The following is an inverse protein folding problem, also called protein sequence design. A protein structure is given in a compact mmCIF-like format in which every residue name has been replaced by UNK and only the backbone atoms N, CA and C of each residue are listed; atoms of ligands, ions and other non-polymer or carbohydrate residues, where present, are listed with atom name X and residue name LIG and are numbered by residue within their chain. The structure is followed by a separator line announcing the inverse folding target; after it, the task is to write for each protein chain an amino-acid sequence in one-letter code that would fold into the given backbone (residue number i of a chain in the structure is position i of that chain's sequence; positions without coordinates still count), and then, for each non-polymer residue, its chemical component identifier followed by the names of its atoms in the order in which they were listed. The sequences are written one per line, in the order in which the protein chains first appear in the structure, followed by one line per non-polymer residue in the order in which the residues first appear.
data_IF_570488986830
#
_entry.id   IF_570488986830
#
_cell.length_a   1.000
_cell.length_b   1.000
_cell.length_c   1.000
_cell.angle_alpha   90.00
_cell.angle_beta   90.00
_cell.angle_gamma   90.00
#
_symmetry.space_group_name_H-M   'P 1'
#
loop_
_entity.id
_entity.type
_entity.pdbx_description
1 polymer ?
#
# COMPACT_ATOMS: atom_id res chain seq x y z
N UNK A 1 8.14 30.46 -13.71
CA UNK A 1 8.18 30.85 -15.42
C UNK A 1 8.04 29.25 -16.24
N UNK A 2 7.34 28.82 -16.46
CA UNK A 2 5.68 28.90 -17.30
C UNK A 2 5.30 27.45 -17.32
N UNK A 3 4.13 27.68 -17.24
CA UNK A 3 2.80 26.23 -17.07
C UNK A 3 2.59 26.26 -18.54
N UNK A 4 2.26 25.54 -19.52
CA UNK A 4 1.38 25.29 -20.53
C UNK A 4 1.15 23.53 -20.31
N UNK A 5 0.06 22.32 -20.53
CA UNK A 5 -1.34 22.84 -21.10
C UNK A 5 -1.71 21.72 -21.93
N UNK A 6 -2.48 20.89 -21.11
CA UNK A 6 -3.30 19.88 -21.38
C UNK A 6 -4.15 19.86 -22.10
N UNK A 7 -4.26 20.35 -23.83
CA UNK A 7 -5.44 19.95 -24.38
C UNK A 7 -5.98 18.66 -24.65
N UNK A 8 -7.05 18.10 -24.17
CA UNK A 8 -8.07 17.40 -24.76
C UNK A 8 -8.56 17.37 -26.02
N UNK A 9 -8.22 16.26 -27.06
CA UNK A 9 -8.39 15.83 -28.31
C UNK A 9 -9.49 14.49 -28.33
N UNK A 10 -10.95 14.88 -28.66
CA UNK A 10 -12.08 13.91 -29.08
C UNK A 10 -11.11 12.91 -30.15
N UNK A 11 -11.93 11.75 -29.64
CA UNK A 11 -12.00 10.24 -30.59
C UNK A 11 -13.33 9.82 -30.20
N UNK A 12 -14.44 10.55 -30.72
CA UNK A 12 -15.41 8.89 -31.28
C UNK A 12 -14.72 8.12 -32.10
N UNK A 13 -14.99 7.09 -31.73
CA UNK A 13 -15.32 6.13 -32.71
C UNK A 13 -16.19 4.72 -31.92
N UNK A 14 -17.38 4.44 -32.64
CA UNK A 14 -18.40 3.23 -32.61
C UNK A 14 -17.52 1.90 -32.80
N UNK A 15 -17.97 0.88 -32.30
CA UNK A 15 -17.89 -0.44 -32.91
C UNK A 15 -19.01 -1.40 -32.56
N UNK A 16 -19.89 -1.87 -33.16
CA UNK A 16 -20.95 -2.76 -33.34
C UNK A 16 -20.75 -4.21 -32.09
N UNK A 17 -21.33 -4.45 -31.70
CA UNK A 17 -21.77 -6.02 -31.35
C UNK A 17 -22.82 -6.24 -31.30
N UNK A 18 -23.40 -7.58 -31.71
CA UNK A 18 -24.87 -7.74 -32.38
C UNK A 18 -25.44 -8.17 -30.89
N UNK A 19 -26.84 -8.35 -30.73
CA UNK A 19 -27.91 -8.87 -30.20
C UNK A 19 -28.15 -10.10 -30.69
N UNK A 20 -28.26 -11.27 -29.96
CA UNK A 20 -29.03 -12.09 -29.79
C UNK A 20 -28.45 -13.57 -29.20
N UNK A 21 -28.94 -14.32 -28.31
CA UNK A 21 -29.74 -15.76 -28.47
C UNK A 21 -29.70 -15.96 -27.01
N UNK A 22 -31.02 -15.80 -26.69
CA UNK A 22 -32.37 -16.84 -26.40
C UNK A 22 -31.86 -18.22 -25.59
N UNK A 23 -32.87 -18.05 -24.39
CA UNK A 23 -33.02 -18.96 -24.05
C UNK A 23 -32.43 -20.67 -23.39
N UNK A 24 -32.49 -20.85 -22.35
CA UNK A 24 -33.43 -21.96 -21.92
C UNK A 24 -33.09 -21.97 -20.12
N UNK A 25 -34.23 -22.50 -19.88
CA UNK A 25 -34.26 -24.15 -18.23
C UNK A 25 -33.66 -23.12 -17.03
N UNK A 26 -34.67 -23.15 -15.84
CA UNK A 26 -35.91 -23.69 -15.87
C UNK A 26 -36.77 -23.43 -14.01
N UNK A 27 -37.92 -23.03 -14.36
CA UNK A 27 -38.57 -23.30 -12.48
C UNK A 27 -38.25 -24.20 -11.59
N UNK A 28 -37.77 -24.48 -10.25
CA UNK A 28 -37.95 -24.99 -9.83
C UNK A 28 -38.70 -24.12 -8.03
N UNK A 29 -39.24 -24.64 -7.77
CA UNK A 29 -40.28 -23.92 -6.65
C UNK A 29 -39.88 -23.83 -5.43
N UNK A 30 -40.22 -22.41 -4.18
CA UNK A 30 -40.32 -22.83 -2.89
C UNK A 30 -39.50 -22.98 -2.19
N UNK A 31 -39.35 -22.15 -0.91
CA UNK A 31 -39.47 -22.47 0.54
C UNK A 31 -39.79 -20.89 1.48
N UNK A 32 -40.84 -20.70 1.52
CA UNK A 32 -41.47 -20.04 3.01
C UNK A 32 -40.82 -18.63 3.67
N UNK A 33 -41.67 -17.67 3.47
CA UNK A 33 -41.72 -16.22 3.75
C UNK A 33 -41.80 -16.76 5.13
N UNK A 34 -40.56 -15.42 5.42
CA UNK A 34 -41.07 -15.08 7.62
C UNK A 34 -40.97 -13.39 7.02
N UNK A 35 -42.69 -13.40 7.21
CA UNK A 35 -42.54 -11.81 7.50
C UNK A 35 -42.00 -11.18 8.95
N UNK A 36 -41.21 -10.37 8.63
CA UNK A 36 -41.17 -9.24 9.93
C UNK A 36 -41.64 -7.91 9.74
N UNK A 37 -42.83 -7.48 9.89
CA UNK A 37 -42.98 -6.24 9.86
C UNK A 37 -42.36 -5.58 10.74
N UNK A 38 -42.05 -3.63 10.00
CA UNK A 38 -41.27 -3.11 10.63
C UNK A 38 -42.00 -2.26 11.92
N UNK A 39 -42.19 -2.55 13.31
CA UNK A 39 -42.32 -1.88 14.25
C UNK A 39 -42.18 -0.79 14.21
N UNK A 40 -43.07 0.00 14.00
CA UNK A 40 -43.32 2.00 14.56
C UNK A 40 -42.62 2.21 16.18
N UNK A 41 -41.45 3.00 15.71
CA UNK A 41 -41.32 3.71 17.17
C UNK A 41 -40.86 4.96 16.86
N UNK A 42 -41.20 5.63 17.66
CA UNK A 42 -41.66 7.17 17.45
C UNK A 42 -40.57 8.07 17.26
N UNK A 43 -41.37 9.09 16.90
CA UNK A 43 -39.90 10.28 16.39
C UNK A 43 -39.29 10.87 17.66
N UNK A 44 -38.19 10.87 17.90
CA UNK A 44 -37.55 12.44 18.78
C UNK A 44 -36.28 12.59 17.63
N UNK A 45 -37.26 13.76 16.79
CA UNK A 45 -36.39 14.57 16.68
C UNK A 45 -35.81 15.66 17.68
N UNK A 46 -34.36 15.03 17.53
CA UNK A 46 -33.16 16.17 18.38
C UNK A 46 -32.54 16.43 17.12
N UNK A 47 -33.07 18.03 16.94
CA UNK A 47 -32.04 18.80 16.07
C UNK A 47 -30.74 18.68 16.62
N UNK A 48 -30.10 17.40 15.77
CA UNK A 48 -28.76 17.61 15.69
C UNK A 48 -28.12 18.68 14.38
N UNK A 49 -27.81 19.73 15.33
CA UNK A 49 -27.08 20.76 13.94
C UNK A 49 -25.66 19.48 13.45
N UNK A 50 -25.60 20.30 12.14
CA UNK A 50 -24.47 19.76 11.62
C UNK A 50 -23.13 19.43 12.05
N UNK A 51 -22.59 18.29 12.55
CA UNK A 51 -21.84 17.89 13.21
C UNK A 51 -20.60 17.53 12.66
N UNK A 52 -20.35 18.13 11.54
CA UNK A 52 -19.11 17.41 10.51
C UNK A 52 -18.55 18.61 9.67
N UNK A 53 -19.07 19.89 9.90
CA UNK A 53 -18.55 21.32 8.97
C UNK A 53 -17.92 22.27 9.77
N UNK A 54 -16.85 22.53 9.99
CA UNK A 54 -16.36 23.59 10.15
C UNK A 54 -16.85 24.70 11.75
N UNK A 55 -16.09 24.14 12.84
CA UNK A 55 -16.28 24.98 14.12
C UNK A 55 -14.88 25.39 14.16
N UNK A 56 -15.01 26.64 14.42
CA UNK A 56 -14.07 27.69 15.01
C UNK A 56 -13.02 27.14 16.20
N UNK A 57 -14.23 25.77 17.41
CA UNK A 57 -13.33 25.37 18.14
C UNK A 57 -12.60 23.99 17.61
N UNK A 58 -12.67 23.59 16.68
CA UNK A 58 -12.41 22.81 15.83
C UNK A 58 -11.50 22.78 15.23
N UNK A 59 -10.34 23.51 15.13
CA UNK A 59 -9.38 23.96 14.06
C UNK A 59 -8.15 23.27 14.44
N UNK A 60 -7.85 22.37 13.59
CA UNK A 60 -6.33 21.65 13.56
C UNK A 60 -4.72 22.91 13.69
N UNK A 61 -4.11 22.69 14.32
CA UNK A 61 -2.85 23.84 14.29
C UNK A 61 -2.16 23.20 12.40
N UNK A 62 -2.33 24.86 12.41
CA UNK A 62 -1.02 25.05 11.21
C UNK A 62 -0.03 24.16 10.94
N UNK A 63 0.34 23.49 9.63
CA UNK A 63 1.98 22.96 9.94
C UNK A 63 3.14 24.16 9.59
N UNK A 64 3.92 23.75 10.48
CA UNK A 64 5.36 24.12 10.33
C UNK A 64 5.89 23.67 8.80
N UNK A 65 6.45 25.66 8.22
CA UNK A 65 6.90 25.12 7.14
C UNK A 65 8.38 24.45 7.35
N UNK A 66 8.65 23.14 6.27
CA UNK A 66 9.43 22.41 6.12
C UNK A 66 10.75 22.68 6.21
N UNK A 67 11.52 23.76 5.84
CA UNK A 67 12.43 24.75 5.84
C UNK A 67 12.60 24.71 7.42
N UNK A 68 11.56 25.53 7.79
CA UNK A 68 12.29 25.47 9.71
C UNK A 68 11.87 24.67 10.51
N UNK A 69 11.04 23.43 9.76
CA UNK A 69 10.48 21.91 10.63
C UNK A 69 11.95 21.01 10.53
N UNK A 70 12.79 20.91 9.09
CA UNK A 70 14.15 20.51 9.10
C UNK A 70 15.30 20.76 9.94
N UNK A 71 15.21 22.74 10.23
CA UNK A 71 16.26 23.27 10.45
C UNK A 71 16.25 22.98 12.30
N UNK A 72 14.86 22.69 12.76
CA UNK A 72 14.61 21.96 14.21
C UNK A 72 14.93 21.20 14.09
N UNK A 73 14.78 20.03 13.33
CA UNK A 73 15.04 18.65 13.52
C UNK A 73 16.86 18.31 13.46
N UNK A 74 17.60 19.41 12.94
CA UNK A 74 18.98 19.13 12.64
C UNK A 74 19.64 19.65 14.13
N UNK A 75 18.91 20.81 14.64
CA UNK A 75 18.67 21.36 16.21
C UNK A 75 18.49 19.87 16.97
N UNK A 76 17.91 18.90 17.00
CA UNK A 76 17.32 18.00 17.78
C UNK A 76 16.24 18.31 18.71
N UNK A 77 15.75 20.06 18.15
CA UNK A 77 14.51 20.28 19.10
C UNK A 77 12.92 19.93 18.36
N UNK A 78 13.09 19.26 17.13
CA UNK A 78 11.97 18.02 16.77
C UNK A 78 12.42 16.49 16.04
N UNK A 79 11.85 15.74 15.51
CA UNK A 79 12.34 14.29 15.21
C UNK A 79 11.39 13.74 13.55
N UNK A 80 11.84 13.71 13.01
CA UNK A 80 11.52 12.30 12.03
C UNK A 80 11.13 11.30 12.54
N UNK A 81 9.87 11.35 12.03
CA UNK A 81 9.37 9.87 12.45
C UNK A 81 8.13 9.33 11.77
N UNK A 82 8.20 8.11 11.40
CA UNK A 82 7.04 7.30 10.41
C UNK A 82 5.76 6.90 11.66
N UNK A 83 4.57 7.57 10.81
CA UNK A 83 3.33 7.63 11.82
C UNK A 83 2.70 6.38 11.58
N UNK A 84 2.33 5.80 12.69
CA UNK A 84 1.38 4.31 12.79
C UNK A 84 0.00 4.72 13.55
N UNK A 85 -0.87 4.30 13.10
CA UNK A 85 -2.33 4.21 13.81
C UNK A 85 -2.92 3.40 14.16
N UNK A 86 -3.71 3.39 15.50
CA UNK A 86 -3.94 1.60 15.68
C UNK A 86 -5.29 1.57 15.55
N UNK A 87 -5.33 0.29 14.81
CA UNK A 87 -6.63 0.30 14.16
C UNK A 87 -7.97 -0.45 15.26
N UNK A 88 -7.20 -0.66 15.97
CA UNK A 88 -8.90 -0.90 17.40
C UNK A 88 -9.06 0.44 17.89
N UNK A 89 -8.57 1.28 17.75
CA UNK A 89 -8.93 2.80 18.42
C UNK A 89 -8.42 4.00 17.35
N UNK A 90 -8.65 3.75 15.53
CA UNK A 90 -7.95 4.45 14.61
C UNK A 90 -8.55 6.20 14.88
N UNK A 91 -9.54 6.58 15.75
CA UNK A 91 -9.52 7.96 16.14
C UNK A 91 -8.90 8.73 17.48
N UNK A 92 -8.11 7.62 18.14
CA UNK A 92 -7.76 8.77 19.04
C UNK A 92 -6.40 7.27 19.45
N UNK A 93 -5.76 7.14 18.65
CA UNK A 93 -4.47 6.15 19.15
C UNK A 93 -3.72 5.96 17.99
N UNK A 94 -2.38 7.04 18.28
CA UNK A 94 -1.53 6.66 16.66
C UNK A 94 0.12 6.65 17.55
N UNK A 95 1.06 6.17 16.93
CA UNK A 95 2.42 5.73 17.40
C UNK A 95 3.57 6.31 16.25
N UNK A 96 4.52 7.24 16.87
CA UNK A 96 5.42 7.39 15.83
C UNK A 96 6.47 6.88 16.13
N UNK A 97 6.91 6.36 15.36
CA UNK A 97 8.56 5.59 15.53
C UNK A 97 9.52 6.60 15.05
N UNK A 98 10.81 7.25 15.37
CA UNK A 98 11.70 8.22 14.84
C UNK A 98 12.35 7.69 13.77
N UNK A 99 12.45 7.72 13.09
CA UNK A 99 12.54 7.09 11.38
C UNK A 99 14.74 7.16 11.32
N UNK A 100 15.38 8.12 12.14
CA UNK A 100 16.83 8.04 12.34
C UNK A 100 17.07 9.20 13.30
N UNK A 101 17.88 8.97 13.43
CA UNK A 101 19.02 10.27 14.70
C UNK A 101 20.00 10.67 13.67
N UNK A 102 19.94 11.67 13.26
CA UNK A 102 21.52 12.01 12.77
C UNK A 102 22.54 12.13 13.49
N UNK A 103 23.66 11.25 12.69
CA UNK A 103 24.88 11.04 13.27
C UNK A 103 25.56 12.40 13.98
N UNK A 104 25.48 13.61 13.96
CA UNK A 104 25.91 14.64 14.11
C UNK A 104 24.80 15.46 15.66
N UNK A 105 23.67 14.88 16.15
CA UNK A 105 23.20 14.58 17.31
C UNK A 105 23.12 14.38 18.39
N UNK A 106 24.61 13.35 18.30
CA UNK A 106 25.23 12.78 19.66
C UNK A 106 25.66 13.88 20.14
N UNK A 107 25.37 15.01 20.58
CA UNK A 107 25.60 15.86 21.42
C UNK A 107 24.86 15.64 23.01
N UNK A 108 25.35 16.05 24.04
CA UNK A 108 24.58 14.68 25.36
C UNK A 108 23.85 16.18 25.92
N UNK A 109 23.36 17.41 24.92
CA UNK A 109 22.36 18.71 25.88
C UNK A 109 21.43 18.48 25.20
N UNK A 110 20.81 17.78 24.82
CA UNK A 110 19.30 17.23 24.27
C UNK A 110 18.95 16.25 24.90
N UNK A 111 18.93 15.32 25.45
CA UNK A 111 18.53 13.87 25.85
C UNK A 111 19.47 14.65 27.58
N UNK A 112 18.90 14.50 28.67
CA UNK A 112 19.31 14.72 30.29
C UNK A 112 19.40 13.26 30.35
N UNK A 113 20.79 12.19 30.03
CA UNK A 113 20.37 10.97 30.32
C UNK A 113 19.35 9.87 29.73
N UNK A 114 19.93 9.13 29.10
CA UNK A 114 19.17 7.93 29.04
C UNK A 114 17.36 7.16 28.35
N UNK A 115 17.00 8.62 28.75
CA UNK A 115 15.34 7.85 28.26
C UNK A 115 14.67 7.94 26.96
N UNK A 116 15.35 8.07 25.72
CA UNK A 116 14.56 8.24 25.49
C UNK A 116 15.62 6.96 23.74
N UNK A 117 14.97 5.95 23.80
CA UNK A 117 15.86 4.78 22.85
C UNK A 117 14.92 5.44 21.08
N UNK A 118 15.84 4.56 20.01
CA UNK A 118 15.42 5.47 18.92
C UNK A 118 14.10 4.45 18.73
N UNK A 119 13.97 3.54 19.57
CA UNK A 119 12.84 2.34 19.22
C UNK A 119 11.38 2.37 19.92
N UNK A 120 11.66 3.42 21.02
CA UNK A 120 10.67 3.87 21.88
C UNK A 120 9.31 4.80 20.81
N UNK A 121 8.41 4.25 20.96
CA UNK A 121 6.99 4.57 20.22
C UNK A 121 6.51 5.81 20.88
N UNK A 122 6.80 6.75 20.38
CA UNK A 122 5.97 8.11 20.77
C UNK A 122 4.31 8.22 20.57
N UNK A 123 3.64 7.93 21.65
CA UNK A 123 2.16 8.18 21.54
C UNK A 123 1.78 9.25 21.14
N UNK A 124 0.84 9.53 20.13
CA UNK A 124 -0.08 10.93 19.48
C UNK A 124 -1.37 10.55 19.88
N UNK A 125 -1.95 11.05 20.99
CA UNK A 125 -3.12 11.25 21.38
C UNK A 125 -4.14 11.71 20.79
N UNK A 126 -5.28 11.80 20.03
CA UNK A 126 -6.01 11.90 19.48
C UNK A 126 -6.35 12.69 17.81
N UNK A 127 -7.03 13.23 17.27
CA UNK A 127 -6.99 13.76 16.05
C UNK A 127 -6.03 15.01 15.78
N UNK A 128 -6.21 15.67 16.49
CA UNK A 128 -5.73 17.16 16.97
C UNK A 128 -4.13 16.84 16.85
N UNK A 129 -3.36 16.09 18.15
CA UNK A 129 -2.21 15.68 18.30
C UNK A 129 -1.58 15.46 16.91
N UNK A 130 -2.75 14.05 16.36
CA UNK A 130 -2.07 13.89 14.84
C UNK A 130 -2.20 14.69 14.15
N UNK A 131 -3.04 15.86 14.15
CA UNK A 131 -2.35 17.18 13.02
C UNK A 131 -2.35 16.85 11.37
N UNK A 132 -3.92 16.06 10.82
CA UNK A 132 -4.12 15.90 9.48
C UNK A 132 -3.17 15.14 9.11
N UNK A 133 -2.77 13.59 9.50
CA UNK A 133 -1.44 13.04 9.25
C UNK A 133 -2.66 11.69 9.13
N UNK A 134 -2.08 10.82 8.19
CA UNK A 134 -2.20 9.65 7.31
C UNK A 134 -1.39 8.35 8.33
N UNK A 135 -2.28 7.43 8.34
CA UNK A 135 -1.05 6.09 9.01
C UNK A 135 0.18 5.94 7.72
N UNK A 136 1.15 5.93 8.09
CA UNK A 136 2.72 5.48 6.97
C UNK A 136 2.98 6.56 6.90
N UNK A 137 2.48 7.98 6.89
CA UNK A 137 3.23 9.18 7.20
C UNK A 137 4.44 9.52 7.71
N UNK A 138 5.31 9.65 6.65
CA UNK A 138 6.75 10.46 7.45
C UNK A 138 6.42 11.75 8.12
N UNK A 139 6.20 12.27 8.96
CA UNK A 139 6.00 13.29 9.65
C UNK A 139 7.24 13.96 10.41
N UNK A 140 7.04 15.31 10.81
CA UNK A 140 8.01 15.63 12.05
C UNK A 140 7.09 16.40 13.21
N UNK A 141 7.31 15.30 14.34
CA UNK A 141 6.89 15.47 15.59
C UNK A 141 7.50 16.37 16.99
N UNK A 142 7.06 17.24 17.68
CA UNK A 142 7.07 17.55 18.57
C UNK A 142 6.95 16.58 19.80
N UNK A 143 8.20 16.10 21.14
CA UNK A 143 8.02 16.12 22.11
C UNK A 143 7.38 16.75 23.44
N UNK A 144 6.55 16.12 23.75
CA UNK A 144 6.22 17.21 24.96
C UNK A 144 6.86 16.76 25.88
N UNK A 145 7.70 17.39 27.02
CA UNK A 145 8.01 17.50 28.32
C UNK A 145 6.88 17.24 29.45
N UNK A 146 7.82 16.98 30.46
CA UNK A 146 6.97 15.87 31.48
C UNK A 146 5.71 16.82 31.86
N UNK A 147 5.81 17.75 32.30
CA UNK A 147 4.54 18.62 32.96
C UNK A 147 3.25 18.39 31.40
N UNK A 148 3.01 19.00 30.67
CA UNK A 148 2.18 18.72 29.57
C UNK A 148 2.30 16.98 28.93
N UNK A 149 2.96 16.44 29.41
CA UNK A 149 2.92 14.83 28.89
C UNK A 149 2.10 14.70 30.39
N UNK A 150 2.01 14.40 31.53
CA UNK A 150 0.80 14.81 32.77
C UNK A 150 -0.50 14.82 32.52
N UNK A 151 -0.82 16.09 31.05
CA UNK A 151 -1.65 16.11 31.57
C UNK A 151 -2.42 15.53 30.29
N UNK A 152 -1.87 15.19 29.07
CA UNK A 152 -2.53 14.26 28.08
C UNK A 152 -2.59 12.94 28.57
N UNK A 153 -1.48 12.21 29.19
CA UNK A 153 -1.33 10.97 30.08
C UNK A 153 -3.62 10.95 31.09
N UNK A 154 -3.37 12.36 31.77
CA UNK A 154 -4.64 11.97 32.59
C UNK A 154 -5.58 11.70 31.77
N UNK A 155 -5.53 12.88 31.00
CA UNK A 155 -7.01 12.82 29.79
C UNK A 155 -7.32 11.37 29.44
N UNK A 156 -5.97 10.55 28.25
CA UNK A 156 -5.78 9.60 27.99
C UNK A 156 -6.41 8.04 29.11
N UNK A 157 -6.24 8.68 30.63
CA UNK A 157 -6.74 7.40 31.16
C UNK A 157 -8.23 7.81 31.50
N UNK A 158 -8.21 8.74 31.80
CA UNK A 158 -9.75 9.22 31.79
C UNK A 158 -10.49 8.99 30.29
N UNK A 159 -10.32 8.89 29.32
CA UNK A 159 -10.58 8.04 27.76
C UNK A 159 -10.83 6.38 27.68
N UNK A 160 -9.77 5.78 28.06
CA UNK A 160 -9.83 4.46 28.46
C UNK A 160 -10.68 4.09 29.38
N UNK A 161 -10.67 4.69 31.00
CA UNK A 161 -11.67 4.29 31.95
C UNK A 161 -13.29 4.53 31.58
N UNK A 162 -13.90 5.34 29.95
CA UNK A 162 -15.27 5.44 30.16
C UNK A 162 -15.10 4.39 29.11
N UNK A 163 -14.25 4.17 27.43
CA UNK A 163 -14.21 3.70 26.84
C UNK A 163 -14.93 1.99 27.41
N UNK A 164 -14.15 1.41 28.63
CA UNK A 164 -14.57 0.34 29.50
C UNK A 164 -15.81 0.09 29.88
N UNK A 165 -16.63 0.80 29.95
CA UNK A 165 -17.78 0.71 31.36
C UNK A 165 -18.92 0.43 30.09
N UNK A 166 -20.00 -0.63 30.05
CA UNK A 166 -20.48 -1.07 29.36
C UNK A 166 -21.94 -0.46 28.91
N UNK A 167 -21.93 0.95 29.14
CA UNK A 167 -23.29 1.90 29.08
C UNK A 167 -22.82 3.12 28.87
N UNK A 168 -22.50 3.41 27.66
CA UNK A 168 -22.75 4.81 26.97
C UNK A 168 -22.32 4.93 25.66
N UNK A 169 -23.25 4.26 24.32
CA UNK A 169 -23.25 4.55 22.94
C UNK A 169 -23.86 5.86 22.92
N UNK A 170 -23.11 6.64 23.01
CA UNK A 170 -23.34 8.60 22.80
C UNK A 170 -22.12 8.82 22.06
N UNK A 171 -21.78 8.44 20.34
CA UNK A 171 -20.62 8.78 20.29
C UNK A 171 -20.51 10.38 20.06
N UNK A 172 -21.16 10.62 19.94
CA UNK A 172 -21.28 11.92 19.87
C UNK A 172 -21.15 13.78 20.57
N UNK A 173 -21.25 12.64 22.09
CA UNK A 173 -21.01 14.04 22.79
C UNK A 173 -19.30 14.49 23.50
N UNK A 174 -18.27 13.23 22.34
CA UNK A 174 -16.80 13.40 22.89
C UNK A 174 -16.20 14.12 22.17
N UNK A 175 -16.74 14.41 20.48
CA UNK A 175 -16.37 15.43 19.42
C UNK A 175 -16.07 17.06 19.90
N UNK A 176 -17.00 17.02 20.82
CA UNK A 176 -16.92 18.09 21.30
C UNK A 176 -16.37 18.80 22.96
N UNK A 177 -16.02 17.70 23.21
CA UNK A 177 -15.17 17.76 24.54
C UNK A 177 -13.70 16.89 24.19
N UNK A 178 -12.78 17.24 23.00
CA UNK A 178 -11.38 16.84 22.92
C UNK A 178 -10.52 17.45 23.95
N UNK A 179 -9.87 16.49 24.85
CA UNK A 179 -9.44 16.21 25.69
C UNK A 179 -7.95 17.97 25.45
N UNK A 180 -7.37 17.46 24.09
CA UNK A 180 -6.44 17.98 23.49
C UNK A 180 -6.95 19.47 23.34
N UNK A 181 -8.25 19.87 23.28
CA UNK A 181 -8.82 20.99 23.03
C UNK A 181 -8.75 22.02 24.38
N UNK A 182 -8.97 20.93 25.50
CA UNK A 182 -9.09 21.87 26.44
C UNK A 182 -7.39 22.02 27.15
N UNK A 183 -6.54 21.65 26.72
CA UNK A 183 -5.30 22.10 26.73
C UNK A 183 -4.33 23.03 26.42
N UNK A 184 -4.96 24.04 25.42
CA UNK A 184 -4.51 24.92 24.75
C UNK A 184 -5.16 26.66 25.22
N UNK A 185 -5.87 26.24 25.82
CA UNK A 185 -6.26 27.38 26.72
C UNK A 185 -6.52 27.29 28.13
N UNK A 186 -5.57 26.64 28.69
CA UNK A 186 -5.31 26.50 30.22
C UNK A 186 -3.88 25.32 30.73
N UNK A 187 -3.17 27.24 31.29
CA UNK A 187 -2.01 26.72 31.74
C UNK A 187 -2.39 26.44 33.13
N UNK A 188 -2.50 25.38 33.33
CA UNK A 188 -1.94 25.04 34.98
C UNK A 188 -0.74 24.81 35.35
N UNK A 189 -0.16 25.84 36.08
CA UNK A 189 0.52 25.26 36.72
C UNK A 189 0.95 24.46 37.23
N UNK A 190 1.85 23.19 36.75
CA UNK A 190 2.15 21.47 37.62
C UNK A 190 3.32 21.89 38.17
N UNK A 191 3.32 21.75 39.79
CA UNK A 191 4.82 21.55 40.71
C UNK A 191 5.77 19.89 39.61
N UNK A 192 6.88 20.22 39.59
CA UNK A 192 7.80 19.40 39.06
C UNK A 192 8.30 18.12 39.39
N UNK A 193 7.63 17.73 41.14
CA UNK A 193 8.07 16.95 41.58
C UNK A 193 7.99 15.33 42.20
N UNK A 194 6.66 15.55 40.77
CA UNK A 194 5.97 13.74 40.63
C UNK A 194 6.31 13.05 39.54
N UNK A 195 7.54 12.78 39.63
CA UNK A 195 7.67 11.17 38.62
C UNK A 195 6.48 10.29 39.36
N UNK A 196 5.52 10.31 38.68
CA UNK A 196 4.41 8.93 39.38
C UNK A 196 5.55 7.86 38.47
N UNK A 197 5.81 6.67 39.00
CA UNK A 197 6.05 5.30 38.24
C UNK A 197 4.92 5.05 37.88
N UNK A 198 4.18 5.23 36.74
CA UNK A 198 2.54 5.00 36.19
C UNK A 198 3.27 4.05 35.01
N UNK A 199 3.13 2.75 35.38
CA UNK A 199 3.72 1.48 34.08
C UNK A 199 3.38 1.86 32.62
N UNK A 200 2.08 2.53 33.24
CA UNK A 200 1.11 2.46 31.70
C UNK A 200 1.66 4.13 31.01
N UNK A 201 2.73 4.86 31.39
CA UNK A 201 3.22 5.90 31.12
C UNK A 201 3.53 6.00 29.55
N UNK A 202 3.40 6.80 28.91
CA UNK A 202 4.30 6.99 27.34
C UNK A 202 4.67 8.32 27.17
N UNK A 203 6.13 8.08 26.07
CA UNK A 203 6.34 9.72 25.60
C UNK A 203 5.20 10.03 25.02
N UNK A 204 4.96 11.60 24.74
CA UNK A 204 3.48 11.70 24.20
C UNK A 204 4.38 12.70 23.41
N UNK A 205 3.76 12.86 22.32
CA UNK A 205 4.09 13.92 21.31
C UNK A 205 2.54 14.52 20.04
N UNK A 206 3.13 15.65 19.48
CA UNK A 206 2.40 16.05 18.62
C UNK A 206 2.88 15.91 16.85
N UNK A 207 2.36 16.03 15.93
CA UNK A 207 2.36 16.11 14.39
C UNK A 207 2.40 17.91 14.14
N UNK A 208 3.83 18.54 13.79
CA UNK A 208 3.64 20.01 13.54
C UNK A 208 4.10 20.03 12.08
N UNK A 209 4.45 18.52 11.00
CA UNK A 209 4.43 18.80 9.73
C UNK A 209 4.25 17.42 9.08
N UNK A 210 4.30 17.48 7.84
CA UNK A 210 4.36 16.19 7.48
C UNK A 210 4.97 16.21 6.12
N UNK A 211 6.11 15.16 5.97
CA UNK A 211 6.83 15.35 4.87
C UNK A 211 6.26 14.85 3.84
N UNK A 212 6.26 15.55 2.42
CA UNK A 212 5.69 15.09 1.09
C UNK A 212 6.20 14.10 0.95
N UNK A 213 5.46 12.63 0.47
CA UNK A 213 6.40 11.56 -0.11
C UNK A 213 5.60 11.74 -1.70
N UNK A 214 6.51 12.23 -2.68
CA UNK A 214 5.90 12.20 -4.10
C UNK A 214 5.85 10.94 -4.67
N UNK A 215 6.13 9.66 -4.36
CA UNK A 215 5.24 8.49 -4.84
C UNK A 215 4.47 8.33 -4.24
N UNK A 216 3.26 8.87 -2.69
CA UNK A 216 2.24 8.29 -2.44
C UNK A 216 1.35 9.01 -3.22
N UNK A 217 0.49 8.85 -3.92
CA UNK A 217 -0.89 9.20 -4.68
C UNK A 217 -1.58 9.44 -3.96
N UNK A 218 -1.74 8.91 -2.64
CA UNK A 218 -2.77 9.17 -1.48
C UNK A 218 -4.16 8.90 -2.21
N UNK A 219 -4.39 7.71 -2.55
CA UNK A 219 -5.78 7.21 -3.21
C UNK A 219 -6.47 6.26 -2.01
N UNK A 220 -7.50 6.17 -1.37
CA UNK A 220 -8.16 5.71 -0.80
C UNK A 220 -9.54 5.16 -1.41
N UNK A 221 -9.48 3.96 -1.13
CA UNK A 221 -11.37 2.82 -1.73
C UNK A 221 -11.81 3.10 -0.44
N UNK A 222 -12.82 3.60 -0.62
CA UNK A 222 -14.26 4.13 0.15
C UNK A 222 -15.64 4.09 0.07
N UNK A 223 -16.39 3.54 0.88
CA UNK A 223 -18.01 3.53 0.66
C UNK A 223 -19.08 4.64 0.70
N UNK A 224 -19.91 5.00 -0.26
CA UNK A 224 -20.52 5.89 0.56
C UNK A 224 -21.27 6.06 1.68
N UNK A 225 -21.12 6.89 2.09
CA UNK A 225 -21.88 6.45 3.87
C UNK A 225 -23.56 7.55 3.81
N UNK A 226 -22.92 9.38 3.37
CA UNK A 226 -24.02 9.83 3.69
C UNK A 226 -24.19 11.33 2.89
N UNK A 227 -24.88 11.66 2.77
CA UNK A 227 -24.85 12.99 2.38
C UNK A 227 -24.80 13.79 3.75
N UNK A 228 -24.13 15.42 3.61
CA UNK A 228 -24.42 16.26 5.01
C UNK A 228 -25.11 17.02 4.59
N UNK A 229 -25.77 17.42 5.96
CA UNK A 229 -26.67 18.01 6.38
C UNK A 229 -27.01 19.44 5.74
N UNK A 230 -26.39 19.81 5.13
CA UNK A 230 -26.61 21.18 4.50
C UNK A 230 -26.37 20.84 2.62
N UNK A 231 -26.67 19.66 2.58
CA UNK A 231 -26.42 19.00 1.05
C UNK A 231 -25.62 19.01 0.69
N UNK A 232 -24.10 20.14 0.72
CA UNK A 232 -23.24 20.78 0.01
C UNK A 232 -22.62 19.54 -0.83
N UNK A 233 -21.74 18.56 0.53
CA UNK A 233 -20.98 17.39 0.80
C UNK A 233 -21.43 16.22 0.47
N UNK A 234 -21.19 15.53 -0.08
CA UNK A 234 -21.00 13.63 0.05
C UNK A 234 -20.01 13.25 1.16
N UNK A 235 -20.80 12.48 2.42
CA UNK A 235 -19.35 11.62 2.84
C UNK A 235 -19.33 9.90 2.62
N UNK A 236 -17.93 9.64 2.50
CA UNK A 236 -17.36 8.58 1.93
C UNK A 236 -16.73 8.01 2.94
N UNK A 237 -16.66 6.82 3.56
CA UNK A 237 -16.01 5.92 4.59
C UNK A 237 -14.97 5.35 3.93
N UNK A 238 -13.56 5.42 4.57
CA UNK A 238 -12.72 4.16 4.41
C UNK A 238 -12.96 2.88 4.59
N UNK A 239 -12.97 2.16 3.12
CA UNK A 239 -12.24 0.46 3.86
C UNK A 239 -10.93 0.23 4.88
N UNK A 240 -10.48 0.92 4.90
CA UNK A 240 -9.26 1.40 5.82
C UNK A 240 -9.47 1.99 6.82
N UNK A 241 -10.01 1.53 8.30
CA UNK A 241 -10.23 1.98 9.40
C UNK A 241 -9.56 3.10 10.13
N UNK A 242 -7.71 2.76 9.53
CA UNK A 242 -7.39 3.77 10.29
C UNK A 242 -6.80 5.45 9.14
N UNK A 243 -7.91 5.32 7.78
CA UNK A 243 -8.06 6.29 7.55
C UNK A 243 -9.56 7.10 7.48
N UNK A 244 -9.37 8.36 7.94
CA UNK A 244 -10.76 9.53 7.95
C UNK A 244 -11.93 9.17 6.80
N UNK A 245 -12.98 9.53 7.18
CA UNK A 245 -14.06 9.57 6.09
C UNK A 245 -13.43 10.87 5.12
N UNK A 246 -13.88 11.04 4.20
CA UNK A 246 -14.11 11.86 3.13
C UNK A 246 -14.72 13.19 2.68
N UNK A 247 -14.79 14.03 2.31
CA UNK A 247 -16.02 14.42 1.78
C UNK A 247 -16.02 15.23 0.34
N UNK A 248 -16.67 14.83 -0.76
CA UNK A 248 -16.69 15.27 -1.96
C UNK A 248 -17.99 16.58 -2.33
N UNK A 249 -18.01 17.24 -3.50
CA UNK A 249 -19.01 18.50 -3.38
C UNK A 249 -20.08 17.56 -3.89
N UNK A 250 -21.42 18.13 -3.46
CA UNK A 250 -22.38 17.32 -4.47
C UNK A 250 -22.58 17.80 -5.75
N UNK A 251 -21.98 18.88 -5.97
CA UNK A 251 -21.93 18.83 -7.71
C UNK A 251 -21.05 17.82 -8.18
N UNK A 252 -19.65 17.30 -7.65
CA UNK A 252 -18.72 16.85 -8.38
C UNK A 252 -19.44 15.12 -8.13
N UNK A 253 -19.76 14.78 -7.22
CA UNK A 253 -20.55 13.54 -6.75
C UNK A 253 -21.79 13.35 -7.81
N UNK A 254 -22.44 14.42 -8.08
CA UNK A 254 -23.52 14.09 -8.73
C UNK A 254 -23.09 13.88 -10.36
N UNK A 255 -22.53 15.01 -10.86
CA UNK A 255 -22.01 14.66 -12.10
C UNK A 255 -21.61 13.17 -12.24
N UNK A 256 -20.72 13.23 -11.41
CA UNK A 256 -19.60 11.50 -11.67
C UNK A 256 -21.05 10.28 -11.90
N UNK A 257 -21.75 10.44 -10.92
CA UNK A 257 -22.89 9.19 -11.14
C UNK A 257 -23.51 9.25 -11.66
N UNK A 258 -23.96 10.21 -12.38
CA UNK A 258 -24.67 10.41 -13.59
C UNK A 258 -24.13 10.48 -15.28
N UNK A 259 -22.77 10.85 -15.34
CA UNK A 259 -21.70 10.28 -16.25
C UNK A 259 -21.99 8.88 -16.52
N UNK A 260 -21.43 7.84 -15.15
CA UNK A 260 -21.52 6.76 -15.07
C UNK A 260 -22.52 5.95 -15.06
N UNK A 261 -23.47 6.64 -15.42
CA UNK A 261 -25.10 5.64 -14.92
C UNK A 261 -24.79 5.11 -14.10
N UNK A 262 -24.42 5.56 -12.91
CA UNK A 262 -24.45 4.53 -11.45
C UNK A 262 -26.08 4.49 -10.93
N UNK A 263 -26.86 3.73 -10.38
CA UNK A 263 -27.84 2.63 -10.07
C UNK A 263 -28.02 2.36 -8.77
N UNK A 264 -27.08 1.93 -7.88
CA UNK A 264 -26.39 1.20 -6.91
C UNK A 264 -25.63 1.62 -5.99
N UNK A 265 -25.64 1.96 -5.16
CA UNK A 265 -24.36 2.48 -4.59
C UNK A 265 -24.28 1.95 -3.39
N UNK A 266 -24.72 0.73 -3.34
CA UNK A 266 -24.37 0.03 -1.82
C UNK A 266 -23.26 -1.46 -2.86
N UNK A 267 -23.47 -1.26 -3.87
CA UNK A 267 -22.12 -2.61 -4.10
C UNK A 267 -21.04 -2.05 -4.54
N UNK A 268 -20.79 -0.91 -4.42
CA UNK A 268 -19.62 -0.05 -5.35
C UNK A 268 -18.44 0.74 -4.27
N UNK A 269 -17.66 0.76 -4.50
CA UNK A 269 -16.39 1.47 -3.84
C UNK A 269 -15.59 2.39 -5.00
N UNK A 270 -15.45 3.33 -4.32
CA UNK A 270 -15.22 4.58 -4.98
C UNK A 270 -13.63 4.80 -5.05
N UNK A 271 -12.76 4.71 -5.78
CA UNK A 271 -11.59 5.45 -5.49
C UNK A 271 -11.21 6.96 -5.44
N UNK A 272 -10.91 7.37 -3.98
CA UNK A 272 -10.80 8.41 -4.18
C UNK A 272 -8.96 8.83 -4.03
N UNK A 273 -8.80 10.69 -4.63
CA UNK A 273 -7.78 11.38 -4.44
C UNK A 273 -8.36 12.09 -3.47
N UNK A 274 -6.83 11.45 -2.50
CA UNK A 274 -6.80 12.81 -1.61
C UNK A 274 -6.12 14.74 -2.74
N UNK A 275 -6.99 15.57 -1.87
CA UNK A 275 -6.61 16.98 -2.33
C UNK A 275 -6.39 17.67 -1.59
N UNK A 276 -7.08 17.76 -0.48
CA UNK A 276 -6.64 18.90 0.80
C UNK A 276 -7.40 18.28 2.22
N UNK A 277 -6.74 18.59 3.09
CA UNK A 277 -7.28 18.78 4.42
C UNK A 277 -7.19 20.10 5.04
N UNK A 278 -8.25 20.96 4.81
CA UNK A 278 -8.52 21.71 5.36
C UNK A 278 -8.46 22.29 6.79
N UNK A 279 -7.71 23.01 7.23
CA UNK A 279 -7.67 23.10 9.48
C UNK A 279 -8.88 23.14 9.54
N UNK A 280 -9.91 23.88 9.02
CA UNK A 280 -11.54 23.98 9.88
C UNK A 280 -12.21 22.70 9.54
N UNK A 281 -12.19 21.76 8.79
CA UNK A 281 -12.45 20.50 8.40
C UNK A 281 -12.31 19.19 9.14
N UNK A 282 -12.97 18.73 9.98
CA UNK A 282 -12.92 17.31 10.42
C UNK A 282 -12.60 16.26 9.33
N UNK A 283 -12.67 16.39 7.84
CA UNK A 283 -12.21 15.14 7.34
C UNK A 283 -11.91 15.66 6.00
N UNK A 284 -10.90 15.25 5.37
CA UNK A 284 -10.26 15.90 4.03
C UNK A 284 -11.12 15.70 2.88
N UNK A 285 -11.14 16.76 2.06
CA UNK A 285 -11.79 16.91 0.36
C UNK A 285 -10.92 15.77 -0.19
N UNK A 286 -11.57 15.19 -1.06
CA UNK A 286 -11.08 13.82 -2.39
C UNK A 286 -11.84 14.24 -3.51
N UNK A 287 -11.21 14.12 -4.44
CA UNK A 287 -11.90 13.41 -5.70
C UNK A 287 -12.43 12.35 -6.31
N UNK A 288 -13.29 11.91 -7.07
CA UNK A 288 -13.53 11.00 -7.41
C UNK A 288 -12.61 10.22 -8.27
N UNK A 289 -11.47 9.28 -8.45
CA UNK A 289 -10.51 8.95 -9.67
C UNK A 289 -11.40 7.71 -10.43
N UNK A 290 -12.21 6.67 -9.68
CA UNK A 290 -12.94 5.64 -10.66
C UNK A 290 -13.74 5.05 -9.64
N UNK A 291 -14.46 3.87 -10.36
CA UNK A 291 -15.39 3.18 -8.93
C UNK A 291 -15.09 1.55 -9.83
N UNK A 292 -15.20 0.71 -8.15
CA UNK A 292 -15.26 -1.01 -8.33
C UNK A 292 -16.78 -1.10 -7.53
N UNK A 293 -17.10 -1.94 -8.45
CA UNK A 293 -17.69 -3.00 -7.92
C UNK A 293 -17.40 -4.20 -7.45
N UNK A 294 -17.83 -3.98 -6.39
CA UNK A 294 -17.62 -5.26 -4.96
C UNK A 294 -19.04 -6.73 -5.48
N UNK A 295 -18.53 -7.76 -5.40
CA UNK A 295 -19.36 -8.78 -5.45
C UNK A 295 -19.38 -9.60 -4.56
N UNK A 296 -18.47 -9.78 -3.60
CA UNK A 296 -18.17 -10.48 -2.73
C UNK A 296 -17.35 -9.63 -1.44
N UNK A 297 -17.03 -10.48 -0.48
CA UNK A 297 -16.22 -9.87 0.63
C UNK A 297 -14.98 -9.66 0.42
N UNK A 298 -14.17 -10.99 -0.19
CA UNK A 298 -12.89 -11.35 -1.00
C UNK A 298 -12.65 -9.95 -1.83
N UNK A 299 -13.49 -9.38 -2.89
CA UNK A 299 -13.07 -8.69 -3.42
C UNK A 299 -12.94 -7.42 -2.86
N UNK A 300 -13.43 -6.78 -1.55
CA UNK A 300 -13.62 -5.67 -0.88
C UNK A 300 -12.45 -5.73 0.06
N UNK A 301 -11.94 -7.17 0.35
CA UNK A 301 -10.71 -7.58 1.41
C UNK A 301 -9.71 -6.85 0.23
N UNK A 302 -9.63 -7.90 -0.77
CA UNK A 302 -8.47 -7.80 -1.19
C UNK A 302 -8.01 -6.12 -2.16
N UNK A 303 -9.41 -5.20 -2.18
CA UNK A 303 -9.00 -3.75 -2.61
C UNK A 303 -8.62 -3.40 -1.50
N UNK A 304 -8.85 -3.38 0.00
CA UNK A 304 -8.47 -2.88 1.38
C UNK A 304 -6.64 -3.29 1.51
N UNK A 305 -6.59 -4.16 1.30
CA UNK A 305 -4.98 -4.86 1.27
C UNK A 305 -3.78 -3.70 -0.08
N UNK A 306 -4.40 -3.98 -1.03
CA UNK A 306 -4.02 -3.26 -1.84
C UNK A 306 -3.50 -1.67 -1.77
N UNK A 307 -5.00 -0.84 -1.48
CA UNK A 307 -4.71 0.63 -1.31
C UNK A 307 -4.61 1.26 -0.13
N UNK A 308 -4.34 0.22 1.06
CA UNK A 308 -3.74 0.83 1.99
C UNK A 308 -1.83 0.44 1.65
N UNK A 309 -1.59 -0.41 1.03
CA UNK A 309 -0.04 -0.52 0.67
C UNK A 309 0.30 0.23 -0.48
N UNK A 310 -0.61 1.05 -0.86
CA UNK A 310 -0.25 2.01 -2.52
C UNK A 310 0.03 0.94 -3.49
N UNK A 311 -0.45 -0.03 -3.42
CA UNK A 311 -0.48 -1.30 -4.64
C UNK A 311 -1.36 -1.02 -5.26
N UNK A 312 -1.20 0.03 -6.81
CA UNK A 312 -2.16 -0.29 -7.81
C UNK A 312 -2.43 -0.96 -8.90
N UNK A 313 -3.11 -1.70 -9.11
CA UNK A 313 -3.41 -2.44 -10.79
C UNK A 313 -3.57 -2.28 -11.75
N UNK A 314 -2.44 -0.99 -12.33
CA UNK A 314 -3.04 -0.49 -13.39
C UNK A 314 -2.49 -1.34 -14.81
N UNK A 315 -3.23 -0.99 -15.97
CA UNK A 315 -3.14 -1.63 -17.00
C UNK A 315 -1.49 -0.96 -17.25
N UNK A 316 -0.60 -1.64 -17.72
CA UNK A 316 0.58 -0.59 -18.48
C UNK A 316 0.22 0.61 -19.47
N UNK A 317 0.96 1.28 -19.78
CA UNK A 317 1.21 2.46 -20.44
C UNK A 317 0.96 1.86 -22.10
N UNK A 318 0.14 2.36 -22.96
CA UNK A 318 0.27 1.63 -24.63
C UNK A 318 1.77 1.72 -24.86
N UNK A 319 1.95 3.34 -24.38
CA UNK A 319 3.59 4.13 -25.25
C UNK A 319 4.86 3.59 -24.35
N UNK A 320 4.93 2.15 -23.33
CA UNK A 320 5.84 1.71 -23.14
C UNK A 320 5.40 0.14 -23.73
N UNK A 321 4.05 -0.41 -24.33
CA UNK A 321 3.62 -1.67 -24.77
C UNK A 321 3.98 -1.98 -26.21
N UNK A 322 3.89 -0.34 -27.23
CA UNK A 322 4.49 -0.35 -28.24
C UNK A 322 5.77 0.04 -28.16
N UNK A 323 6.69 0.07 -27.23
CA UNK A 323 7.82 -0.55 -27.81
C UNK A 323 8.63 -1.58 -27.54
N UNK A 324 7.98 -2.36 -27.26
CA UNK A 324 8.58 -4.14 -26.65
C UNK A 324 8.79 -4.62 -27.76
N UNK A 325 8.90 -6.10 -28.00
CA UNK A 325 9.18 -6.89 -29.27
C UNK A 325 7.92 -7.48 -29.16
N UNK A 326 7.82 -7.66 -30.61
CA UNK A 326 6.43 -8.58 -30.59
C UNK A 326 6.54 -10.32 -29.69
N UNK A 327 5.49 -11.15 -29.71
CA UNK A 327 5.73 -12.24 -29.23
C UNK A 327 6.46 -13.08 -29.74
N UNK A 328 6.65 -13.17 -31.16
CA UNK A 328 7.80 -13.52 -32.09
C UNK A 328 9.09 -13.27 -32.28
N UNK A 329 9.66 -12.53 -31.14
CA UNK A 329 10.85 -12.06 -31.03
C UNK A 329 11.81 -13.10 -31.46
N UNK A 330 12.83 -13.25 -32.43
CA UNK A 330 14.01 -14.59 -32.35
C UNK A 330 15.08 -14.13 -32.20
N UNK A 331 16.03 -14.18 -31.36
CA UNK A 331 17.45 -13.51 -30.97
C UNK A 331 18.42 -13.70 -31.91
N UNK A 332 18.35 -12.53 -32.02
CA UNK A 332 19.70 -11.70 -33.30
C UNK A 332 21.13 -12.57 -33.38
N UNK A 333 21.51 -12.74 -34.79
CA UNK A 333 22.62 -13.79 -34.54
C UNK A 333 23.74 -12.76 -34.34
N UNK A 334 24.19 -11.61 -33.80
CA UNK A 334 25.00 -10.77 -32.97
C UNK A 334 25.16 -11.16 -31.50
N UNK A 335 23.28 -11.79 -31.23
CA UNK A 335 23.83 -12.05 -29.14
C UNK A 335 24.04 -13.46 -29.72
N UNK A 336 23.30 -14.70 -30.57
CA UNK A 336 24.25 -15.70 -30.79
C UNK A 336 25.66 -16.52 -30.79
N UNK A 337 26.41 -15.07 -31.52
CA UNK A 337 27.60 -15.11 -31.67
C UNK A 337 28.60 -14.92 -30.73
N UNK A 338 28.14 -14.01 -29.66
CA UNK A 338 28.89 -13.37 -28.58
C UNK A 338 28.23 -13.99 -27.36
N UNK A 339 27.37 -14.64 -27.05
CA UNK A 339 27.11 -15.52 -25.92
C UNK A 339 27.74 -16.78 -25.88
N UNK A 340 27.47 -17.47 -24.57
CA UNK A 340 28.17 -18.86 -24.41
C UNK A 340 26.97 -19.21 -25.21
N UNK A 341 26.89 -20.37 -25.50
CA UNK A 341 25.58 -21.42 -26.89
C UNK A 341 25.95 -22.34 -25.48
N UNK A 342 24.87 -22.51 -24.60
CA UNK A 342 24.33 -23.95 -23.62
C UNK A 342 23.48 -24.50 -24.19
N UNK A 343 22.70 -24.15 -25.27
CA UNK A 343 21.34 -24.81 -25.87
C UNK A 343 21.76 -26.67 -25.93
N UNK A 344 22.73 -27.28 -26.20
CA UNK A 344 22.96 -28.28 -26.06
C UNK A 344 22.95 -29.06 -24.88
N UNK A 345 23.18 -28.39 -23.26
CA UNK A 345 23.15 -28.91 -22.33
C UNK A 345 21.35 -29.60 -21.89
N UNK A 346 21.35 -30.01 -21.32
CA UNK A 346 20.30 -30.60 -20.53
C UNK A 346 19.81 -29.28 -19.10
N UNK A 347 19.04 -28.86 -19.74
CA UNK A 347 18.91 -27.84 -18.53
C UNK A 347 17.21 -27.83 -18.52
N UNK A 348 16.88 -27.59 -16.92
CA UNK A 348 15.67 -27.53 -16.78
C UNK A 348 15.28 -26.26 -15.75
N UNK A 349 13.82 -26.60 -15.84
CA UNK A 349 13.30 -25.39 -14.08
C UNK A 349 12.58 -26.33 -13.64
N UNK A 350 12.67 -25.90 -11.95
CA UNK A 350 11.79 -26.64 -10.97
C UNK A 350 10.74 -25.56 -10.18
N UNK A 351 9.26 -25.75 -10.86
CA UNK A 351 8.52 -24.22 -10.34
C UNK A 351 7.17 -24.55 -9.73
N UNK A 352 6.57 -23.96 -9.32
CA UNK A 352 5.16 -24.39 -9.10
C UNK A 352 3.99 -24.76 -10.58
N UNK A 353 3.33 -25.88 -10.33
CA UNK A 353 2.70 -25.82 -11.53
C UNK A 353 2.08 -24.95 -12.44
N UNK A 354 1.64 -23.88 -11.53
CA UNK A 354 0.82 -22.85 -12.41
C UNK A 354 2.08 -21.34 -12.71
N UNK A 355 3.18 -22.05 -12.45
CA UNK A 355 4.26 -20.81 -13.16
C UNK A 355 4.18 -20.35 -14.33
N UNK A 356 4.62 -19.17 -14.67
CA UNK A 356 4.69 -18.98 -16.13
C UNK A 356 6.07 -18.21 -16.33
N UNK A 357 6.23 -17.31 -15.39
CA UNK A 357 7.31 -16.34 -14.95
C UNK A 357 8.45 -17.55 -14.39
N UNK A 358 9.18 -18.18 -15.09
CA UNK A 358 10.42 -18.81 -15.08
C UNK A 358 11.56 -18.06 -15.19
N UNK A 359 12.31 -17.87 -14.01
CA UNK A 359 13.32 -16.60 -13.59
C UNK A 359 14.23 -17.46 -13.80
N UNK A 360 14.38 -18.93 -12.82
CA UNK A 360 15.89 -19.67 -12.64
C UNK A 360 15.67 -20.83 -14.04
N UNK A 361 16.57 -21.62 -14.24
CA UNK A 361 16.74 -23.31 -14.92
C UNK A 361 18.39 -23.38 -14.15
N UNK A 362 18.33 -24.64 -14.19
CA UNK A 362 18.88 -25.06 -13.57
C UNK A 362 20.45 -26.25 -14.75
N UNK A 363 21.27 -27.17 -14.93
CA UNK A 363 21.77 -27.85 -15.26
C UNK A 363 23.06 -28.48 -14.53
N UNK A 364 23.18 -29.96 -14.58
CA UNK A 364 24.55 -30.88 -13.92
C UNK A 364 25.15 -31.43 -14.69
N UNK A 365 26.69 -31.64 -14.34
CA UNK A 365 27.13 -32.43 -15.62
C UNK A 365 28.24 -33.31 -14.79
N UNK A 366 28.28 -34.30 -14.63
CA UNK A 366 28.97 -34.95 -14.13
C UNK A 366 30.90 -35.21 -14.94
N UNK A 367 32.00 -34.77 -14.58
CA UNK A 367 32.80 -34.61 -15.20
C UNK A 367 33.90 -36.22 -15.33
N UNK A 368 34.40 -36.77 -15.85
CA UNK A 368 35.31 -38.08 -15.52
C UNK A 368 36.20 -38.22 -14.49
N UNK A 369 36.50 -36.80 -13.47
CA UNK A 369 37.45 -36.86 -12.98
C UNK A 369 36.36 -37.28 -10.82
N UNK A 370 35.45 -37.11 -11.23
CA UNK A 370 34.19 -37.34 -10.28
C UNK A 370 33.59 -35.98 -10.46
N UNK A 371 34.30 -34.77 -10.47
CA UNK A 371 33.75 -33.52 -9.93
C UNK A 371 32.29 -32.90 -10.69
N UNK A 372 31.41 -32.52 -10.59
CA UNK A 372 30.51 -31.93 -11.36
C UNK A 372 30.88 -30.41 -11.73
N UNK A 373 30.13 -30.09 -12.98
CA UNK A 373 29.80 -28.93 -13.19
C UNK A 373 28.38 -28.35 -13.20
N UNK A 374 28.23 -27.58 -11.79
CA UNK A 374 26.74 -27.18 -12.09
C UNK A 374 26.51 -25.37 -12.50
N UNK A 375 25.41 -24.95 -12.93
CA UNK A 375 24.90 -24.13 -13.54
C UNK A 375 23.74 -23.50 -12.83
N UNK A 376 23.73 -22.27 -12.62
CA UNK A 376 22.36 -21.81 -12.73
C UNK A 376 22.02 -20.68 -13.97
N UNK A 377 20.80 -20.67 -14.17
CA UNK A 377 21.00 -20.29 -15.72
C UNK A 377 19.74 -18.88 -15.51
N UNK A 378 19.79 -17.50 -14.56
CA UNK A 378 18.87 -16.84 -15.02
C UNK A 378 18.14 -15.75 -15.72
N UNK A 379 17.17 -15.80 -16.31
CA UNK A 379 16.50 -14.65 -17.35
C UNK A 379 17.68 -13.57 -17.73
N UNK A 380 17.78 -13.17 -18.86
CA UNK A 380 18.55 -11.86 -19.00
C UNK A 380 17.67 -10.94 -19.51
N UNK A 381 16.72 -10.58 -18.28
CA UNK A 381 15.55 -9.28 -18.35
C UNK A 381 16.46 -8.00 -18.81
N UNK A 382 17.81 -7.95 -18.85
CA UNK A 382 18.53 -6.64 -18.73
C UNK A 382 18.94 -6.50 -20.33
N UNK A 383 18.64 -7.44 -21.20
CA UNK A 383 18.82 -7.53 -22.43
C UNK A 383 17.22 -6.56 -23.06
N UNK A 384 16.36 -7.02 -22.17
CA UNK A 384 15.17 -5.96 -22.45
C UNK A 384 14.68 -4.66 -21.85
N UNK A 385 15.03 -5.19 -20.75
CA UNK A 385 15.05 -3.80 -20.13
C UNK A 385 15.97 -2.62 -20.21
N UNK A 386 16.28 -1.32 -20.45
CA UNK A 386 17.56 -0.74 -20.36
C UNK A 386 17.34 0.25 -19.40
N UNK A 387 18.45 0.36 -18.80
CA UNK A 387 18.74 1.54 -17.90
C UNK A 387 18.10 3.05 -18.32
N UNK A 388 17.64 3.61 -17.28
CA UNK A 388 16.45 4.79 -18.00
C UNK A 388 15.58 4.80 -18.62
N UNK A 389 15.04 3.72 -19.51
CA UNK A 389 14.00 3.55 -20.57
C UNK A 389 12.68 3.61 -19.43
N UNK A 390 11.32 4.09 -20.23
CA UNK A 390 10.40 3.98 -19.79
C UNK A 390 9.89 2.92 -19.11
N UNK A 391 10.14 2.12 -19.64
CA UNK A 391 10.01 0.49 -18.47
C UNK A 391 10.33 0.37 -17.70
N UNK A 392 12.06 0.96 -17.93
CA UNK A 392 12.52 0.46 -16.52
C UNK A 392 12.09 1.35 -15.36
N UNK A 393 11.74 2.65 -15.59
CA UNK A 393 11.67 3.56 -14.54
C UNK A 393 10.02 3.03 -13.96
N UNK A 394 9.43 3.05 -14.97
CA UNK A 394 7.58 1.96 -14.61
C UNK A 394 8.50 0.80 -13.19
N UNK A 395 9.01 0.26 -14.33
CA UNK A 395 9.26 -1.20 -12.87
C UNK A 395 9.45 -0.74 -11.87
N UNK A 396 10.79 -0.59 -11.75
CA UNK A 396 11.53 0.80 -10.27
C UNK A 396 10.62 0.73 -9.33
N UNK A 397 9.35 2.04 -9.89
CA UNK A 397 8.19 2.21 -9.34
C UNK A 397 7.15 1.33 -8.70
N UNK A 398 6.97 0.22 -9.31
CA UNK A 398 6.43 -0.73 -8.92
C UNK A 398 7.20 -2.31 -8.05
N UNK A 399 8.75 -1.96 -8.17
CA UNK A 399 9.49 -2.62 -7.28
C UNK A 399 9.85 -4.25 -7.49
N UNK A 400 8.48 -4.87 -7.06
CA UNK A 400 8.27 -6.53 -7.12
C UNK A 400 6.86 -6.75 -8.15
N UNK A 401 6.51 -7.83 -8.34
CA UNK A 401 5.31 -8.67 -8.65
C UNK A 401 4.95 -8.80 -7.43
N UNK A 402 3.59 -8.59 -7.28
CA UNK A 402 2.73 -8.38 -5.67
C UNK A 402 1.94 -9.72 -6.03
N UNK A 403 1.97 -10.78 -5.29
CA UNK A 403 1.19 -12.01 -5.68
C UNK A 403 0.51 -12.04 -4.58
N UNK A 404 -1.35 -12.23 -5.44
CA UNK A 404 -2.25 -12.25 -4.46
C UNK A 404 -2.63 -13.93 -4.54
N UNK A 405 -3.65 -14.28 -3.66
CA UNK A 405 -3.77 -16.02 -3.63
C UNK A 405 -4.85 -16.24 -5.01
N UNK A 406 -5.32 -15.19 -5.64
CA UNK A 406 -6.05 -15.64 -6.90
C UNK A 406 -5.52 -14.63 -8.06
N UNK A 407 -4.55 -13.47 -8.09
CA UNK A 407 -3.77 -13.67 -8.98
C UNK A 407 -2.55 -12.19 -8.78
N UNK A 408 -1.49 -12.04 -9.69
CA UNK A 408 -0.61 -11.12 -9.31
C UNK A 408 -0.98 -9.53 -10.66
N UNK A 409 -0.01 -8.83 -9.87
CA UNK A 409 -0.08 -7.48 -10.23
C UNK A 409 1.43 -7.53 -10.84
N UNK A 410 2.03 -7.78 -11.88
CA UNK A 410 3.35 -7.86 -12.41
C UNK A 410 4.03 -6.86 -12.56
N UNK A 411 5.33 -6.77 -12.19
CA UNK A 411 6.22 -5.96 -12.50
C UNK A 411 6.05 -4.95 -13.50
N UNK A 412 6.75 -6.25 -14.74
CA UNK A 412 6.98 -6.51 -16.54
C UNK A 412 5.47 -6.91 -16.75
N UNK A 413 5.47 -6.44 -18.57
CA UNK A 413 4.60 -6.43 -19.03
C UNK A 413 4.74 -8.12 -19.59
N UNK A 414 3.48 -8.97 -19.24
CA UNK A 414 3.16 -10.29 -19.74
C UNK A 414 4.35 -11.03 -20.69
N UNK A 415 3.80 -10.05 -22.03
CA UNK A 415 5.07 -10.52 -23.25
C UNK A 415 6.77 -10.56 -22.58
N UNK A 416 7.26 -10.08 -21.77
CA UNK A 416 8.22 -10.11 -20.94
C UNK A 416 8.46 -11.03 -20.46
N UNK A 417 7.57 -11.01 -18.79
CA UNK A 417 7.59 -11.51 -17.59
C UNK A 417 7.32 -12.66 -17.74
N UNK A 418 5.65 -13.28 -18.36
CA UNK A 418 5.65 -14.84 -18.80
C UNK A 418 6.02 -15.28 -20.40
N UNK A 419 6.86 -14.65 -21.20
CA UNK A 419 6.90 -14.90 -22.27
C UNK A 419 8.59 -15.00 -23.22
N UNK A 420 9.26 -14.06 -23.19
CA UNK A 420 10.20 -13.36 -23.85
C UNK A 420 11.40 -13.89 -22.94
N UNK A 421 11.16 -13.76 -22.20
CA UNK A 421 12.55 -13.65 -20.49
C UNK A 421 12.19 -14.76 -19.40
N UNK A 422 10.69 -15.64 -20.00
CA UNK A 422 10.72 -16.70 -18.82
C UNK A 422 11.17 -18.24 -19.75
N UNK A 423 12.02 -18.56 -18.88
CA UNK A 423 12.78 -19.87 -19.15
C UNK A 423 11.97 -20.95 -19.92
N UNK A 424 11.26 -20.89 -20.81
CA UNK A 424 10.20 -22.11 -21.38
C UNK A 424 10.65 -22.62 -21.63
N UNK A 425 10.24 -24.17 -21.59
CA UNK A 425 11.08 -25.42 -22.29
C UNK A 425 10.83 -25.34 -23.77
N UNK A 426 11.72 -26.05 -24.43
CA UNK A 426 12.00 -26.11 -25.97
C UNK A 426 12.09 -24.68 -27.05
N UNK A 427 12.07 -23.70 -26.17
CA UNK A 427 12.61 -21.92 -26.84
C UNK A 427 13.88 -21.68 -25.99
N UNK A 428 14.43 -21.29 -27.37
CA UNK A 428 15.79 -20.60 -26.48
C UNK A 428 15.51 -19.41 -25.99
N UNK A 429 16.40 -19.28 -24.98
CA UNK A 429 16.39 -17.81 -23.94
C UNK A 429 17.82 -17.29 -23.53
N UNK A 430 18.06 -16.04 -23.60
CA UNK A 430 18.56 -15.19 -23.61
C UNK A 430 19.12 -15.38 -22.12
N UNK A 431 20.10 -15.91 -21.20
CA UNK A 431 20.17 -15.96 -19.76
C UNK A 431 21.69 -15.30 -19.58
N UNK A 432 21.52 -14.82 -18.00
CA UNK A 432 23.26 -14.91 -17.61
C UNK A 432 22.99 -15.79 -16.45
N UNK A 433 24.23 -16.58 -17.18
CA UNK A 433 24.38 -17.73 -16.10
C UNK A 433 25.73 -17.72 -15.25
N UNK A 434 25.69 -18.48 -14.16
CA UNK A 434 27.02 -18.54 -13.05
C UNK A 434 27.01 -20.33 -12.93
N UNK A 435 28.26 -20.21 -13.88
CA UNK A 435 28.67 -22.27 -13.54
C UNK A 435 29.79 -22.55 -12.63
N UNK A 436 29.88 -23.41 -11.51
CA UNK A 436 30.45 -24.00 -10.84
C UNK A 436 31.00 -25.01 -11.45
N UNK A 437 32.72 -25.33 -10.99
CA UNK A 437 32.77 -26.87 -10.73
C UNK A 437 32.61 -27.11 -9.46
N UNK A 438 32.25 -28.24 -8.86
CA UNK A 438 32.12 -28.05 -7.70
C UNK A 438 32.93 -29.57 -7.18
N UNK A 439 33.59 -30.09 -6.51
CA UNK A 439 33.91 -31.29 -6.08
C UNK A 439 32.82 -32.17 -5.27
N UNK A 440 32.83 -34.17 -5.50
CA UNK A 440 32.59 -34.91 -4.86
C UNK A 440 31.75 -34.70 -3.40
N UNK A 441 32.61 -33.69 -2.77
CA UNK A 441 31.92 -32.79 -1.46
C UNK A 441 31.62 -31.94 -1.44
N UNK A 442 31.43 -31.62 -2.14
CA UNK A 442 30.48 -30.06 -2.46
C UNK A 442 31.09 -28.94 -2.42
N UNK A 443 32.58 -28.98 -2.30
CA UNK A 443 33.62 -27.96 -2.27
C UNK A 443 33.67 -27.10 -3.84
N UNK A 444 33.33 -25.70 -4.02
CA UNK A 444 33.47 -25.42 -5.07
C UNK A 444 35.14 -24.70 -5.46
N UNK A 445 35.41 -25.28 -6.42
CA UNK A 445 36.73 -25.41 -7.05
C UNK A 445 37.31 -24.08 -7.93
N UNK A 446 36.30 -23.74 -9.06
CA UNK A 446 35.86 -22.60 -9.92
C UNK A 446 34.32 -22.20 -9.85
N UNK A 447 34.65 -21.06 -10.79
CA UNK A 447 33.46 -20.34 -10.91
C UNK A 447 33.64 -19.35 -12.44
N UNK A 448 32.38 -19.63 -12.79
CA UNK A 448 32.73 -18.30 -13.86
C UNK A 448 30.98 -17.84 -14.35
N UNK A 449 31.12 -16.93 -14.89
CA UNK A 449 29.75 -16.08 -15.19
C UNK A 449 29.73 -15.52 -16.51
N UNK A 450 28.88 -15.65 -17.47
CA UNK A 450 29.06 -15.28 -18.95
C UNK A 450 26.96 -14.97 -18.57
N UNK A 451 27.06 -14.26 -19.87
CA UNK A 451 25.96 -14.32 -20.96
C UNK A 451 26.06 -15.62 -21.12
N UNK A 452 24.71 -15.81 -21.71
CA UNK A 452 24.64 -17.29 -22.53
C UNK A 452 23.49 -17.31 -23.42
N UNK A 453 22.82 -18.57 -23.94
CA UNK A 453 21.53 -18.74 -24.45
C UNK A 453 21.42 -20.65 -24.11
N UNK A 454 20.16 -20.52 -23.47
CA UNK A 454 20.00 -22.00 -23.71
C UNK A 454 19.07 -22.51 -24.13
N UNK A 455 18.38 -23.66 -24.32
CA UNK A 455 17.33 -24.65 -24.08
C UNK A 455 16.68 -24.99 -23.28
N UNK A 456 15.76 -24.74 -22.39
CA UNK A 456 15.25 -25.32 -21.32
C UNK A 456 14.46 -26.91 -22.03
N UNK A 457 15.02 -28.40 -21.49
CA UNK A 457 14.37 -29.40 -22.07
C UNK A 457 12.85 -29.51 -21.23
N UNK A 458 12.73 -29.23 -20.44
CA UNK A 458 11.27 -29.19 -19.58
C UNK A 458 10.70 -28.34 -18.51
N UNK A 459 9.78 -28.56 -17.71
CA UNK A 459 9.62 -27.85 -16.27
C UNK A 459 9.22 -28.67 -15.45
N UNK A 460 9.78 -29.01 -14.21
CA UNK A 460 9.37 -29.74 -13.55
C UNK A 460 8.75 -29.16 -12.36
N UNK A 461 8.23 -30.08 -11.68
CA UNK A 461 7.61 -29.39 -10.03
C UNK A 461 8.38 -29.80 -9.26
N UNK A 462 8.55 -29.23 -8.08
CA UNK A 462 9.23 -29.80 -6.77
C UNK A 462 8.82 -31.06 -6.54
N UNK A 463 6.98 -31.49 -5.89
CA UNK A 463 7.02 -32.99 -6.11
C UNK A 463 7.58 -34.19 -6.96
N UNK A 464 7.30 -33.51 -8.55
CA UNK A 464 7.92 -34.78 -9.38
C UNK A 464 9.61 -34.59 -9.20
N UNK A 465 10.40 -33.52 -9.66
CA UNK A 465 11.46 -34.03 -8.89
C UNK A 465 11.76 -34.83 -7.78
N UNK A 466 11.45 -34.47 -6.94
CA UNK A 466 11.29 -34.89 -5.58
C UNK A 466 11.30 -37.04 -6.03
N UNK A 467 9.97 -37.32 -6.54
CA UNK A 467 9.50 -38.63 -7.17
C UNK A 467 10.68 -39.30 -8.10
N UNK A 468 11.07 -38.60 -9.05
CA UNK A 468 12.70 -38.97 -9.87
C UNK A 468 13.97 -39.27 -9.39
N UNK A 469 13.94 -38.52 -7.88
CA UNK A 469 15.14 -38.60 -7.18
C UNK A 469 15.22 -39.91 -6.42
N UNK A 470 13.94 -40.28 -5.94
CA UNK A 470 13.77 -41.07 -4.85
C UNK A 470 13.58 -42.70 -5.84
N UNK A 471 12.75 -42.23 -6.98
CA UNK A 471 12.83 -43.59 -7.71
C UNK A 471 14.06 -44.10 -8.28
N UNK A 472 15.34 -43.13 -8.65
CA UNK A 472 16.81 -43.51 -9.07
C UNK A 472 17.48 -43.97 -7.59
N UNK A 473 17.03 -43.70 -6.47
CA UNK A 473 17.40 -44.01 -5.53
C UNK A 473 17.28 -45.76 -5.26
N UNK A 474 16.24 -46.42 -5.70
CA UNK A 474 15.52 -47.65 -5.83
C UNK A 474 16.28 -48.52 -6.69
N UNK A 475 17.08 -47.79 -8.05
CA UNK A 475 17.83 -48.62 -9.08
C UNK A 475 18.97 -48.88 -9.09
#
# INVERSE_FOLDING_TARGET
MAAQGFSTTNLDRESDIPKNEISHLGKITDFKNHHITPEHSKSRKSKFKSDYLIFPKNRYEPHLDLSLADRLVHKGSLFRATLRINKSDPCHEAYATISYLSSNTATSDVFPNDFISPYDDIFIFGPRLRNRAFNGDTVIIKIYPNDVAKNIHTAYKKYKSKSTSPHNNNDDDFANNDPALSFTDTFVELNTDDFIEDPDWKLYGQVVSIVPNPYDHKLFACFYSSQSNDELYHIFSSIDSTAPAFRISHKDFSEFVQKHKINDLTKIVFILKYIVWDIDSMCPTGSIVEFKVIKNKRDSENLLLLYRNSIFNNPFPKYIIDTLPSDTFEIPEAEINSRADLRSQTVFTIDPASAKDLDDALSIHKLPGGNYIVSVHIADVSYFVKPNSKLDNLARQLATTVYLVDYNIPMLPNVLSGNLCSLLPGKDRLTFSVTWNISENGEIMDYWISKSIINSTLKETQPDAIRKKDRMQIS
#
